data_IF_971757902640
#
_entry.id   IF_971757902640
#
_cell.length_a   1.000
_cell.length_b   1.000
_cell.length_c   1.000
_cell.angle_alpha   90.00
_cell.angle_beta   90.00
_cell.angle_gamma   90.00
#
_symmetry.space_group_name_H-M   'P 1'
#
loop_
_entity.id
_entity.type
_entity.pdbx_description
1 polymer ?
#
# COMPACT_ATOMS: atom_id res chain seq x y z
N UNK A 1 -8.90 -8.20 109.67
CA UNK A 1 -8.56 -7.08 108.30
C UNK A 1 -7.50 -8.07 107.55
N UNK A 2 -7.65 -8.66 106.78
CA UNK A 2 -7.21 -9.31 105.65
C UNK A 2 -6.67 -8.15 104.21
N UNK A 3 -5.92 -7.33 104.12
CA UNK A 3 -5.79 -6.78 103.08
C UNK A 3 -5.09 -7.98 102.02
N UNK A 4 -5.62 -8.23 100.87
CA UNK A 4 -5.47 -8.70 99.46
C UNK A 4 -5.16 -7.93 98.08
N UNK A 5 -3.77 -8.04 98.05
CA UNK A 5 -3.10 -7.64 96.87
C UNK A 5 -3.09 -7.82 95.60
N UNK A 6 -4.42 -7.80 94.89
CA UNK A 6 -3.81 -8.15 93.41
C UNK A 6 -2.63 -7.82 92.58
N UNK A 7 -1.89 -8.47 92.18
CA UNK A 7 -0.59 -7.98 90.68
C UNK A 7 -1.42 -8.46 89.68
N UNK A 8 -1.86 -7.04 88.91
CA UNK A 8 -2.16 -7.27 87.45
C UNK A 8 -0.70 -7.98 86.62
N UNK A 9 -0.91 -8.66 86.00
CA UNK A 9 0.39 -9.25 84.57
C UNK A 9 -0.74 -8.65 83.59
N UNK A 10 -0.22 -7.44 82.94
CA UNK A 10 -0.33 -6.89 81.79
C UNK A 10 0.51 -8.10 81.02
N UNK A 11 -0.12 -9.09 80.13
CA UNK A 11 -0.07 -9.46 78.80
C UNK A 11 0.13 -8.35 77.49
N UNK A 12 0.87 -8.48 77.17
CA UNK A 12 0.70 -7.34 76.03
C UNK A 12 0.84 -8.73 74.74
N UNK A 13 -0.62 -8.12 74.46
CA UNK A 13 -0.92 -8.55 72.90
C UNK A 13 -0.44 -7.88 71.86
N UNK A 14 0.90 -8.55 70.98
CA UNK A 14 1.07 -7.51 69.90
C UNK A 14 0.14 -8.63 68.40
N UNK A 15 -0.62 -7.57 68.10
CA UNK A 15 -1.64 -7.39 67.10
C UNK A 15 -1.24 -7.01 65.85
N UNK A 16 -0.22 -8.59 64.85
CA UNK A 16 0.07 -8.05 63.78
C UNK A 16 -0.78 -7.92 62.80
N UNK A 17 -1.00 -6.58 62.30
CA UNK A 17 -2.13 -6.20 61.39
C UNK A 17 -1.30 -6.42 59.87
N UNK A 18 -1.15 -7.23 59.72
CA UNK A 18 -1.55 -8.28 58.30
C UNK A 18 -1.95 -7.07 57.28
N UNK A 19 -1.71 -6.16 56.82
CA UNK A 19 -2.25 -5.40 55.76
C UNK A 19 -2.45 -6.65 54.21
N UNK A 20 -3.18 -6.83 54.15
CA UNK A 20 -3.71 -7.55 52.99
C UNK A 20 -3.78 -6.34 52.26
N UNK A 21 -3.29 -6.23 51.11
CA UNK A 21 -3.48 -5.66 50.00
C UNK A 21 -4.64 -6.07 49.24
N UNK A 22 -5.76 -5.71 49.30
CA UNK A 22 -6.76 -6.06 48.64
C UNK A 22 -6.31 -5.63 46.77
N UNK A 23 -5.51 -6.61 46.33
CA UNK A 23 -5.67 -6.77 44.89
C UNK A 23 -7.25 -6.58 44.30
N UNK A 24 -7.66 -4.97 44.31
CA UNK A 24 -8.89 -4.79 43.46
C UNK A 24 -8.66 -5.55 42.03
N UNK A 25 -9.75 -7.24 42.01
CA UNK A 25 -9.79 -8.00 40.89
C UNK A 25 -10.46 -7.06 39.79
N UNK A 26 -9.98 -6.58 38.64
CA UNK A 26 -10.42 -5.57 37.85
C UNK A 26 -12.04 -6.15 37.31
N UNK A 27 -12.87 -4.98 37.58
CA UNK A 27 -14.40 -5.61 37.40
C UNK A 27 -14.38 -6.33 36.18
N UNK A 28 -15.30 -7.33 36.09
CA UNK A 28 -15.59 -8.12 35.18
C UNK A 28 -16.17 -7.17 33.87
N UNK A 29 -16.51 -5.76 34.38
CA UNK A 29 -17.47 -4.89 33.33
C UNK A 29 -16.78 -3.76 33.11
N UNK A 30 -15.31 -3.13 33.62
CA UNK A 30 -14.79 -2.27 33.05
C UNK A 30 -14.52 -2.82 31.39
N UNK A 31 -15.10 -1.34 31.17
CA UNK A 31 -14.97 -1.06 29.39
C UNK A 31 -13.35 -1.36 29.18
N UNK A 32 -12.72 -2.34 28.16
CA UNK A 32 -11.92 -2.50 27.56
C UNK A 32 -11.63 -1.38 26.47
N UNK A 33 -10.31 -0.42 26.80
CA UNK A 33 -9.87 0.49 25.75
C UNK A 33 -9.93 -0.51 24.56
N UNK A 34 -10.44 -0.32 23.44
CA UNK A 34 -11.24 -1.26 21.82
C UNK A 34 -9.55 -0.56 21.12
N UNK A 35 -9.27 0.79 21.47
CA UNK A 35 -7.64 0.57 20.59
C UNK A 35 -6.78 0.67 21.22
N UNK A 36 -5.84 -0.49 20.67
CA UNK A 36 -4.56 -0.18 21.16
C UNK A 36 -3.75 0.92 20.52
N UNK A 37 -2.90 1.74 21.78
CA UNK A 37 -2.16 3.20 21.65
C UNK A 37 -0.93 2.84 20.77
N UNK A 38 -0.47 1.91 20.67
CA UNK A 38 0.61 1.40 20.08
C UNK A 38 0.71 0.71 18.26
N UNK A 39 1.39 -0.45 17.81
CA UNK A 39 1.33 -0.80 16.65
C UNK A 39 1.55 -2.43 17.18
N UNK A 40 0.67 -3.14 16.53
CA UNK A 40 0.71 -4.47 16.20
C UNK A 40 1.29 -4.83 14.71
N UNK A 41 2.22 -5.94 14.50
CA UNK A 41 2.52 -6.27 12.89
C UNK A 41 3.01 -7.90 13.14
N UNK A 42 2.20 -8.63 12.37
CA UNK A 42 2.23 -10.09 11.65
C UNK A 42 3.25 -10.30 10.43
N UNK A 43 4.17 -10.90 10.88
CA UNK A 43 5.24 -11.05 9.39
C UNK A 43 5.79 -9.70 9.21
N UNK A 44 6.10 -10.08 8.02
CA UNK A 44 7.17 -9.21 7.32
C UNK A 44 5.96 -8.85 5.64
N UNK A 45 6.19 -7.52 5.51
CA UNK A 45 5.66 -6.70 3.95
C UNK A 45 6.45 -7.29 3.09
N UNK A 46 7.69 -7.31 3.09
CA UNK A 46 8.94 -7.45 1.92
C UNK A 46 9.00 -9.05 1.84
N UNK A 47 8.87 -9.95 2.94
CA UNK A 47 9.28 -11.08 3.01
C UNK A 47 7.98 -12.18 2.81
N UNK A 48 7.53 -12.80 2.25
CA UNK A 48 6.31 -13.62 2.21
C UNK A 48 6.64 -14.67 2.92
N UNK A 49 5.25 -15.08 3.91
CA UNK A 49 5.49 -16.14 4.90
C UNK A 49 4.52 -17.10 4.67
N UNK A 50 5.51 -18.23 4.48
CA UNK A 50 4.58 -19.43 3.90
C UNK A 50 4.26 -20.33 4.89
N UNK A 51 2.95 -21.35 4.73
CA UNK A 51 3.22 -22.49 5.40
C UNK A 51 4.41 -23.30 5.44
N UNK A 52 4.36 -23.82 6.63
CA UNK A 52 5.82 -24.32 7.68
C UNK A 52 7.14 -23.43 7.94
N UNK A 53 6.88 -21.98 7.74
CA UNK A 53 7.75 -20.82 8.10
C UNK A 53 7.63 -20.27 9.38
N UNK A 54 8.70 -19.95 10.22
CA UNK A 54 9.00 -19.27 11.41
C UNK A 54 9.05 -17.77 10.86
N UNK A 55 8.11 -17.32 11.92
CA UNK A 55 7.82 -15.67 11.90
C UNK A 55 7.42 -14.95 13.34
N UNK A 56 6.76 -13.72 13.15
CA UNK A 56 6.91 -13.18 15.06
C UNK A 56 5.69 -12.43 14.52
N UNK A 57 5.03 -12.04 15.41
CA UNK A 57 3.76 -10.64 15.74
C UNK A 57 4.60 -10.03 16.87
N UNK A 58 4.78 -8.60 16.39
CA UNK A 58 5.87 -7.55 16.75
C UNK A 58 4.68 -6.41 17.45
N UNK A 59 5.13 -6.85 18.63
CA UNK A 59 3.99 -5.21 19.31
C UNK A 59 5.27 -4.20 19.42
N UNK A 60 5.00 -2.95 19.17
CA UNK A 60 5.34 -1.75 20.07
C UNK A 60 4.49 -0.65 20.62
N UNK A 61 4.94 0.25 21.44
CA UNK A 61 4.47 0.95 22.42
C UNK A 61 3.81 0.22 23.66
N UNK A 62 4.25 -0.89 24.10
CA UNK A 62 3.67 -1.83 25.23
C UNK A 62 3.90 -0.76 26.32
N UNK A 63 3.63 -0.63 27.30
CA UNK A 63 3.95 -0.34 29.01
C UNK A 63 4.12 -1.15 29.30
N UNK A 64 5.50 -1.14 30.19
CA UNK A 64 6.11 -2.30 31.17
C UNK A 64 5.29 -3.03 32.10
N UNK A 65 5.46 -4.09 32.36
CA UNK A 65 4.67 -5.26 32.93
C UNK A 65 3.55 -5.29 32.25
N UNK A 66 2.68 -4.81 31.10
CA UNK A 66 2.01 -5.30 30.09
C UNK A 66 1.94 -6.21 30.00
N UNK A 67 0.67 -7.55 29.67
CA UNK A 67 0.80 -8.78 29.76
C UNK A 67 -0.17 -8.86 28.03
N UNK A 68 0.19 -9.92 27.09
CA UNK A 68 -0.09 -10.05 25.71
C UNK A 68 -0.59 -11.63 25.81
N UNK A 69 -1.84 -11.71 25.60
CA UNK A 69 -2.26 -13.03 24.77
C UNK A 69 -2.45 -12.87 23.68
N UNK A 70 -2.04 -13.90 22.98
CA UNK A 70 -2.41 -13.97 21.36
C UNK A 70 -3.39 -15.25 20.57
N UNK A 71 -4.42 -15.02 20.14
CA UNK A 71 -5.20 -15.98 19.69
C UNK A 71 -5.61 -16.23 18.02
N UNK A 72 -5.04 -17.18 17.67
CA UNK A 72 -5.93 -17.71 16.37
C UNK A 72 -7.35 -17.98 16.62
N UNK A 73 -8.41 -17.41 16.29
CA UNK A 73 -9.92 -18.15 16.56
C UNK A 73 -9.93 -17.80 18.09
N UNK A 74 -10.22 -18.99 18.73
CA UNK A 74 -10.71 -19.60 19.98
C UNK A 74 -9.30 -20.22 20.49
N UNK A 75 -8.34 -20.49 19.62
CA UNK A 75 -7.02 -21.46 20.10
C UNK A 75 -5.68 -20.19 20.71
N UNK A 76 -5.45 -20.59 21.44
CA UNK A 76 -4.13 -19.76 22.27
C UNK A 76 -3.08 -20.35 21.65
N UNK A 77 -2.53 -19.31 20.74
CA UNK A 77 -0.63 -19.43 20.15
C UNK A 77 0.52 -19.49 20.77
N UNK A 78 0.14 -19.14 21.91
CA UNK A 78 1.44 -19.09 23.09
C UNK A 78 0.75 -19.50 24.21
N UNK A 79 1.24 -20.63 24.71
CA UNK A 79 0.88 -21.38 26.23
C UNK A 79 0.61 -20.51 27.55
N UNK A 80 1.30 -19.72 27.54
CA UNK A 80 0.44 -18.54 28.25
C UNK A 80 1.06 -16.81 28.26
N UNK A 81 0.56 -16.02 28.60
CA UNK A 81 0.43 -14.56 28.43
C UNK A 81 1.97 -14.19 28.23
N UNK A 82 2.67 -13.35 27.84
CA UNK A 82 3.81 -12.95 27.76
C UNK A 82 3.86 -11.29 28.24
N UNK A 83 4.77 -10.77 29.48
CA UNK A 83 4.79 -9.32 29.61
C UNK A 83 5.85 -8.55 29.12
N UNK A 84 5.48 -7.60 28.51
CA UNK A 84 6.42 -6.25 28.12
C UNK A 84 7.64 -6.28 29.15
N UNK A 85 8.68 -6.54 28.60
CA UNK A 85 9.72 -5.53 28.86
C UNK A 85 9.95 -3.81 29.38
N UNK A 86 10.68 -3.10 30.14
CA UNK A 86 10.70 -1.92 30.35
C UNK A 86 11.15 -0.95 28.83
N UNK A 87 11.09 -1.95 27.64
CA UNK A 87 11.89 -1.10 26.09
C UNK A 87 10.27 -1.02 25.38
N UNK A 88 9.35 -1.42 25.85
CA UNK A 88 8.04 -1.39 25.01
C UNK A 88 8.06 -1.85 23.86
N UNK A 89 8.45 -2.78 23.83
CA UNK A 89 8.64 -3.95 22.07
C UNK A 89 8.46 -5.19 22.57
N UNK A 90 7.56 -6.00 22.31
CA UNK A 90 7.34 -7.31 22.51
C UNK A 90 7.12 -8.42 21.31
N UNK A 91 8.60 -9.19 20.71
CA UNK A 91 8.21 -10.05 19.65
C UNK A 91 8.25 -11.47 20.47
N UNK A 92 7.03 -12.01 19.62
CA UNK A 92 6.08 -12.95 19.93
C UNK A 92 6.26 -14.04 18.43
N UNK A 93 7.47 -15.20 18.67
CA UNK A 93 7.48 -16.42 17.75
C UNK A 93 6.61 -16.74 17.56
N UNK A 94 6.28 -17.34 16.17
CA UNK A 94 5.33 -18.21 15.80
C UNK A 94 5.78 -19.15 14.83
N UNK A 95 5.42 -20.52 14.66
CA UNK A 95 5.28 -20.87 13.49
C UNK A 95 4.05 -21.37 12.95
N UNK A 96 4.15 -21.18 11.63
CA UNK A 96 3.10 -21.90 11.18
C UNK A 96 2.98 -23.02 10.61
N UNK A 97 1.70 -24.03 10.47
CA UNK A 97 1.74 -24.93 10.31
C UNK A 97 1.91 -25.39 8.81
N UNK A 98 2.55 -26.14 8.51
CA UNK A 98 3.20 -26.84 6.87
C UNK A 98 1.76 -26.92 6.33
N UNK A 99 0.52 -27.27 6.56
CA UNK A 99 -0.74 -27.40 6.43
C UNK A 99 -1.70 -26.30 6.59
N UNK A 100 -1.24 -25.08 6.91
CA UNK A 100 -2.09 -23.81 7.09
C UNK A 100 -2.44 -23.23 5.82
N UNK A 101 -3.84 -22.99 5.23
CA UNK A 101 -4.48 -22.43 4.24
C UNK A 101 -3.25 -21.13 3.86
N UNK A 102 -3.19 -20.81 2.97
CA UNK A 102 -2.83 -19.25 2.41
C UNK A 102 -3.92 -18.20 2.29
N UNK A 103 -3.65 -17.28 2.60
CA UNK A 103 -5.04 -16.50 2.47
C UNK A 103 -4.79 -15.40 4.09
N UNK A 104 -5.74 -15.13 4.30
CA UNK A 104 -5.28 -13.64 5.72
C UNK A 104 -6.14 -14.36 6.75
N UNK A 105 -4.96 -14.53 7.75
CA UNK A 105 -5.49 -15.11 9.17
C UNK A 105 -5.26 -14.34 10.10
N UNK A 106 -6.75 -13.74 10.65
CA UNK A 106 -6.93 -12.84 11.88
C UNK A 106 -6.90 -13.15 13.46
N UNK A 107 -5.75 -12.52 13.55
CA UNK A 107 -5.21 -12.89 15.34
C UNK A 107 -5.51 -11.79 15.93
N UNK A 108 -6.24 -12.54 16.97
CA UNK A 108 -6.50 -11.35 18.12
C UNK A 108 -5.17 -11.32 18.96
N UNK A 109 -5.03 -10.11 19.08
CA UNK A 109 -4.05 -9.68 20.44
C UNK A 109 -4.86 -8.92 21.78
N UNK A 110 -5.09 -9.83 22.78
CA UNK A 110 -5.48 -9.40 23.94
C UNK A 110 -3.82 -8.63 24.91
N UNK A 111 -4.41 -7.27 25.49
CA UNK A 111 -3.38 -6.91 26.18
C UNK A 111 -4.43 -7.09 27.76
N UNK A 112 -3.36 -6.70 28.62
CA UNK A 112 -4.07 -6.34 30.05
C UNK A 112 -2.84 -5.08 30.21
N UNK A 113 -3.22 -4.31 31.40
CA UNK A 113 -2.52 -3.33 31.74
C UNK A 113 -1.49 -2.06 30.58
N UNK A 114 -2.62 -1.55 29.88
CA UNK A 114 -3.77 -1.57 29.83
C UNK A 114 -4.86 -2.37 29.09
N UNK A 115 -6.01 -2.84 29.24
CA UNK A 115 -6.82 -4.14 28.80
C UNK A 115 -7.15 -3.22 27.68
N UNK A 116 -6.88 -4.08 26.19
CA UNK A 116 -7.55 -3.82 25.10
C UNK A 116 -7.95 -4.92 24.02
N UNK A 117 -8.56 -5.59 23.08
CA UNK A 117 -8.55 -6.35 22.32
C UNK A 117 -8.08 -5.97 20.88
N UNK A 118 -7.20 -6.22 20.05
CA UNK A 118 -6.95 -5.89 18.70
C UNK A 118 -6.63 -7.04 18.09
N UNK A 119 -7.40 -6.78 16.44
CA UNK A 119 -6.67 -7.80 15.26
C UNK A 119 -5.82 -7.52 14.43
N UNK A 120 -4.78 -8.58 14.12
CA UNK A 120 -3.36 -8.13 13.24
C UNK A 120 -3.81 -9.24 12.64
N UNK A 121 -3.70 -9.37 10.80
CA UNK A 121 -4.03 -10.37 10.04
C UNK A 121 -2.32 -10.86 9.84
N UNK A 122 -2.16 -11.79 9.98
CA UNK A 122 -1.48 -12.88 9.43
C UNK A 122 -1.46 -13.15 8.22
N UNK A 123 -0.42 -12.73 7.07
CA UNK A 123 -1.02 -12.55 5.71
C UNK A 123 -0.01 -14.31 5.21
N UNK A 124 -0.18 -15.24 4.59
CA UNK A 124 0.04 -16.41 4.38
C UNK A 124 0.07 -16.44 3.29
N UNK A 125 1.35 -16.89 2.27
CA UNK A 125 1.75 -16.83 0.76
C UNK A 125 1.93 -17.92 0.42
N UNK A 126 1.78 -18.16 -0.94
CA UNK A 126 2.60 -19.10 -1.88
C UNK A 126 3.68 -18.68 -2.94
N UNK A 127 4.42 -18.96 -2.96
CA UNK A 127 5.38 -19.35 -4.15
C UNK A 127 4.53 -19.47 -5.42
N UNK A 128 4.56 -18.48 -6.76
CA UNK A 128 4.32 -18.40 -8.22
C UNK A 128 5.82 -18.78 -8.68
N UNK A 129 6.34 -20.07 -9.20
CA UNK A 129 7.74 -20.19 -10.04
C UNK A 129 7.35 -19.72 -11.14
N UNK A 130 8.99 -19.29 -11.35
CA UNK A 130 8.84 -18.77 -13.24
C UNK A 130 8.37 -19.36 -14.05
N UNK A 131 7.48 -19.07 -15.18
CA UNK A 131 7.13 -19.22 -16.03
C UNK A 131 7.11 -18.61 -16.95
N UNK A 132 7.87 -19.21 -18.19
CA UNK A 132 7.95 -18.55 -19.36
C UNK A 132 8.21 -17.34 -19.68
N UNK A 133 10.02 -17.09 -18.46
CA UNK A 133 10.36 -15.64 -18.36
C UNK A 133 10.91 -15.17 -19.91
N UNK A 134 11.58 -16.47 -20.50
CA UNK A 134 12.32 -16.07 -21.40
C UNK A 134 11.89 -15.89 -22.95
N UNK A 135 10.92 -15.74 -22.11
CA UNK A 135 9.97 -14.69 -23.81
C UNK A 135 10.42 -13.62 -23.64
N UNK A 136 10.71 -12.81 -22.69
CA UNK A 136 10.91 -11.73 -22.63
C UNK A 136 12.20 -10.95 -22.63
N UNK A 137 12.79 -9.64 -22.69
CA UNK A 137 14.01 -9.13 -23.05
C UNK A 137 13.66 -8.43 -21.62
N UNK A 138 14.94 -8.38 -20.62
CA UNK A 138 14.78 -6.98 -19.97
C UNK A 138 15.92 -6.47 -19.66
N UNK A 139 16.27 -4.78 -19.99
CA UNK A 139 17.52 -3.93 -19.55
C UNK A 139 16.75 -2.97 -18.73
N UNK A 140 17.36 -3.49 -17.89
CA UNK A 140 17.53 -2.54 -16.38
C UNK A 140 18.43 -1.48 -16.24
N UNK A 141 18.05 -0.54 -15.45
CA UNK A 141 19.25 1.00 -15.39
C UNK A 141 18.92 1.48 -13.62
N UNK A 142 19.79 1.86 -13.03
CA UNK A 142 19.66 2.21 -11.63
C UNK A 142 19.19 3.46 -11.78
N UNK A 143 18.20 4.08 -10.78
CA UNK A 143 17.99 5.30 -10.92
C UNK A 143 17.69 6.24 -9.46
N UNK A 144 18.21 5.28 -8.68
CA UNK A 144 18.23 6.12 -7.15
C UNK A 144 17.60 5.29 -6.14
N UNK A 145 17.47 5.66 -5.31
CA UNK A 145 16.87 5.33 -3.71
C UNK A 145 15.47 5.52 -3.85
N UNK A 146 14.51 4.48 -3.66
CA UNK A 146 12.96 4.68 -3.47
C UNK A 146 12.56 5.00 -4.56
N UNK A 147 12.89 4.48 -5.96
CA UNK A 147 11.57 4.93 -7.02
C UNK A 147 10.72 4.41 -7.01
N UNK A 148 9.54 5.09 -6.70
CA UNK A 148 8.03 4.95 -7.02
C UNK A 148 7.13 4.74 -8.13
N UNK A 149 7.10 6.04 -8.90
CA UNK A 149 6.44 5.70 -10.58
C UNK A 149 6.95 5.93 -11.45
N UNK A 150 6.43 6.10 -12.23
CA UNK A 150 6.92 6.30 -13.80
C UNK A 150 5.72 6.49 -14.72
N UNK A 151 5.96 7.46 -15.67
CA UNK A 151 4.78 7.62 -16.98
C UNK A 151 5.71 7.63 -18.09
N UNK A 152 5.04 7.63 -19.38
CA UNK A 152 5.72 7.83 -20.59
C UNK A 152 5.05 8.64 -21.44
N UNK A 153 6.40 9.31 -22.07
CA UNK A 153 5.30 10.47 -23.16
C UNK A 153 5.14 10.31 -24.14
N UNK A 154 4.35 10.61 -25.18
CA UNK A 154 4.42 10.95 -26.60
C UNK A 154 6.04 10.22 -27.29
N UNK A 155 7.05 11.43 -27.03
CA UNK A 155 8.36 11.80 -27.87
C UNK A 155 9.36 10.51 -26.66
N UNK A 156 8.79 9.53 -26.49
CA UNK A 156 9.72 8.48 -25.96
C UNK A 156 10.49 9.18 -24.49
N UNK A 157 10.10 9.97 -24.08
CA UNK A 157 10.73 10.36 -22.62
C UNK A 157 9.94 9.20 -21.22
N UNK A 158 10.62 9.06 -20.71
CA UNK A 158 10.46 8.06 -19.43
C UNK A 158 10.80 9.04 -18.16
N UNK A 159 9.60 9.61 -17.36
CA UNK A 159 9.79 10.40 -16.03
C UNK A 159 9.52 9.32 -15.13
N UNK A 160 10.66 9.28 -13.88
CA UNK A 160 10.48 8.75 -12.78
C UNK A 160 10.37 9.41 -11.25
N UNK A 161 9.83 8.92 -10.77
CA UNK A 161 9.88 9.61 -9.10
C UNK A 161 10.31 8.61 -8.29
N UNK A 162 11.41 9.34 -7.45
CA UNK A 162 11.68 8.97 -6.19
C UNK A 162 11.38 9.36 -4.91
N UNK A 163 10.20 8.54 -4.16
CA UNK A 163 9.95 8.86 -2.99
C UNK A 163 10.91 8.92 -1.45
N UNK A 164 11.48 10.05 -1.15
CA UNK A 164 12.17 9.91 -0.16
C UNK A 164 13.05 9.10 -0.18
N UNK A 165 14.57 9.30 -0.17
CA UNK A 165 15.47 8.68 -0.02
C UNK A 165 16.22 8.87 0.79
N UNK A 166 16.61 8.01 1.80
CA UNK A 166 16.93 8.32 2.89
C UNK A 166 18.49 9.73 3.33
N UNK A 167 18.50 9.18 2.01
CA UNK A 167 20.70 9.86 1.96
C UNK A 167 19.97 11.51 0.58
N UNK A 168 19.54 10.96 -0.51
CA UNK A 168 19.25 11.75 -1.53
C UNK A 168 18.21 12.15 -1.45
N UNK A 169 17.16 12.32 -0.74
CA UNK A 169 16.03 12.67 -1.00
C UNK A 169 14.89 12.26 -1.85
N UNK A 170 13.51 12.82 -2.22
CA UNK A 170 13.42 12.95 -3.52
C UNK A 170 13.64 13.40 -4.84
N UNK A 171 13.30 13.05 -5.89
CA UNK A 171 13.75 13.23 -7.59
C UNK A 171 12.79 12.98 -8.54
N UNK A 172 12.45 13.89 -9.22
CA UNK A 172 11.72 13.71 -10.29
C UNK A 172 13.36 13.79 -11.62
N UNK A 173 13.01 12.07 -12.53
CA UNK A 173 14.34 11.97 -13.51
C UNK A 173 13.46 12.24 -14.57
N UNK A 174 13.89 12.42 -15.43
CA UNK A 174 13.81 11.72 -16.96
C UNK A 174 15.00 10.97 -17.65
N UNK A 175 14.42 10.14 -18.28
CA UNK A 175 15.12 9.07 -18.94
C UNK A 175 15.00 9.48 -20.60
N UNK A 176 15.61 8.48 -21.22
CA UNK A 176 15.41 7.68 -22.87
C UNK A 176 15.00 6.33 -22.44
N UNK A 177 13.10 6.77 -22.89
CA UNK A 177 12.73 5.77 -22.86
C UNK A 177 13.40 4.18 -23.36
N UNK A 178 13.90 4.47 -24.19
CA UNK A 178 14.68 2.80 -25.36
C UNK A 178 16.05 2.52 -24.43
N UNK A 179 16.62 3.99 -24.37
CA UNK A 179 17.94 3.47 -23.52
C UNK A 179 18.06 3.26 -22.21
N UNK A 180 17.13 4.07 -21.74
CA UNK A 180 16.87 3.89 -19.89
C UNK A 180 18.15 5.06 -19.42
N UNK A 181 18.74 5.45 -20.49
CA UNK A 181 19.86 6.58 -19.87
C UNK A 181 18.89 8.31 -18.74
N UNK A 182 19.86 8.81 -17.57
CA UNK A 182 19.55 9.93 -17.61
C UNK A 182 19.74 11.19 -18.27
N UNK A 183 18.56 11.57 -18.42
CA UNK A 183 18.75 12.72 -19.33
C UNK A 183 18.90 14.11 -18.53
N UNK A 184 17.74 14.22 -17.45
CA UNK A 184 17.89 15.05 -16.63
C UNK A 184 17.23 15.15 -15.49
N UNK A 185 17.41 15.69 -13.99
CA UNK A 185 16.62 15.71 -13.02
C UNK A 185 16.26 17.40 -12.65
N UNK A 186 15.33 16.92 -11.96
CA UNK A 186 14.40 18.23 -11.65
C UNK A 186 14.90 18.71 -10.41
N UNK A 187 15.26 20.25 -10.06
CA UNK A 187 15.37 20.67 -8.99
C UNK A 187 14.03 21.17 -8.33
N UNK A 188 14.02 20.25 -6.89
CA UNK A 188 12.47 19.96 -6.76
C UNK A 188 11.96 21.08 -5.55
N UNK A 189 10.93 22.18 -6.11
CA UNK A 189 10.59 23.28 -4.88
C UNK A 189 10.30 22.67 -3.13
N UNK A 190 10.54 23.84 -2.59
CA UNK A 190 10.80 23.82 -1.10
C UNK A 190 9.42 24.64 -0.33
N UNK A 191 8.91 24.01 0.64
CA UNK A 191 7.99 24.34 1.44
C UNK A 191 8.64 25.55 2.34
N UNK A 192 7.53 26.40 2.82
CA UNK A 192 7.55 27.35 3.70
C UNK A 192 8.82 27.00 4.59
N UNK A 193 9.08 26.09 4.91
CA UNK A 193 10.15 25.72 5.81
C UNK A 193 11.60 25.75 5.59
N UNK A 194 11.57 25.32 3.86
CA UNK A 194 12.67 25.17 3.10
C UNK A 194 12.86 23.59 3.00
N UNK A 195 12.25 22.74 3.17
CA UNK A 195 12.44 21.60 3.00
C UNK A 195 11.76 21.14 2.01
N UNK A 196 12.33 20.53 0.90
CA UNK A 196 11.98 19.93 -0.49
C UNK A 196 10.94 18.77 -0.53
N UNK A 197 9.80 19.52 -1.48
CA UNK A 197 8.87 18.84 -1.55
C UNK A 197 8.73 17.44 -2.43
N UNK A 198 8.70 16.36 -1.40
CA UNK A 198 9.00 15.42 -2.32
C UNK A 198 7.73 14.75 -3.42
N UNK A 199 8.24 14.10 -4.29
CA UNK A 199 7.73 13.47 -5.47
C UNK A 199 6.87 11.98 -5.27
N UNK A 200 5.58 12.11 -5.72
CA UNK A 200 5.12 10.48 -5.64
C UNK A 200 4.63 9.81 -6.99
N UNK A 201 3.72 10.39 -6.86
CA UNK A 201 2.98 9.88 -8.10
C UNK A 201 3.05 10.48 -9.32
N UNK A 202 3.08 10.55 -10.58
CA UNK A 202 3.46 11.35 -11.81
C UNK A 202 2.89 10.86 -13.01
N UNK A 203 2.40 11.95 -14.00
CA UNK A 203 1.72 11.53 -15.03
C UNK A 203 2.26 12.56 -16.30
N UNK A 204 1.30 12.37 -17.34
CA UNK A 204 2.03 13.42 -18.63
C UNK A 204 1.26 13.83 -19.45
N UNK A 205 1.14 14.75 -19.13
CA UNK A 205 0.48 15.81 -20.12
C UNK A 205 0.86 16.13 -21.28
N UNK A 206 1.04 15.58 -22.77
CA UNK A 206 1.83 15.42 -24.20
C UNK A 206 1.19 16.74 -24.52
N UNK A 207 -0.41 16.75 -24.29
CA UNK A 207 -1.15 18.15 -25.13
C UNK A 207 -0.58 19.55 -25.23
N UNK A 208 0.08 19.48 -22.87
CA UNK A 208 0.81 20.62 -22.88
C UNK A 208 2.00 20.82 -22.71
N UNK A 209 2.69 19.76 -23.09
CA UNK A 209 4.41 19.04 -22.05
C UNK A 209 4.72 19.60 -21.02
N UNK A 210 3.67 18.79 -20.27
CA UNK A 210 3.43 19.30 -18.80
C UNK A 210 3.95 17.36 -17.97
N UNK A 211 4.64 17.93 -16.99
CA UNK A 211 4.57 16.44 -16.12
C UNK A 211 4.32 17.26 -14.48
N UNK A 212 3.38 15.96 -14.61
CA UNK A 212 2.36 16.35 -12.91
C UNK A 212 2.98 15.39 -12.22
N UNK A 213 3.32 16.12 -11.01
CA UNK A 213 3.37 14.95 -9.46
C UNK A 213 2.31 15.18 -8.20
N UNK A 214 2.01 14.04 -7.60
CA UNK A 214 1.97 14.00 -6.60
C UNK A 214 3.03 14.02 -5.50
N UNK A 215 2.63 15.12 -4.42
CA UNK A 215 3.23 15.22 -3.29
C UNK A 215 2.36 14.66 -2.33
N UNK A 216 2.32 14.02 -1.59
CA UNK A 216 1.94 13.19 -0.73
C UNK A 216 2.40 13.77 0.71
N UNK A 217 3.58 14.32 1.12
CA UNK A 217 3.46 14.46 2.13
C UNK A 217 3.41 15.75 2.72
N UNK A 218 3.53 17.03 1.36
CA UNK A 218 2.97 18.25 1.55
C UNK A 218 1.66 18.27 1.09
N UNK A 219 0.50 17.42 0.91
CA UNK A 219 -0.77 17.70 0.25
C UNK A 219 -0.95 18.25 -0.90
N UNK A 220 0.00 18.19 -1.85
CA UNK A 220 -0.13 18.97 -2.72
C UNK A 220 0.20 18.51 -4.48
N UNK A 221 -0.06 19.15 -5.40
CA UNK A 221 0.55 18.51 -6.69
C UNK A 221 1.53 19.96 -7.08
N UNK A 222 2.24 19.25 -8.08
CA UNK A 222 3.29 20.41 -8.52
C UNK A 222 3.46 19.91 -10.14
N UNK A 223 3.84 20.74 -10.97
CA UNK A 223 3.09 20.74 -12.34
C UNK A 223 5.11 21.48 -13.16
N UNK A 224 5.56 20.55 -13.64
CA UNK A 224 6.84 21.01 -14.62
C UNK A 224 7.04 20.89 -15.95
N UNK A 225 7.85 21.84 -16.85
CA UNK A 225 7.82 21.99 -18.13
C UNK A 225 8.40 20.34 -18.59
N UNK A 226 7.96 19.57 -19.25
CA UNK A 226 8.53 18.19 -19.25
C UNK A 226 9.60 17.96 -20.23
N UNK A 227 10.47 19.00 -20.83
CA UNK A 227 11.91 19.45 -21.75
C UNK A 227 12.77 19.86 -20.37
N UNK A 228 12.26 20.94 -19.57
CA UNK A 228 13.27 21.67 -19.08
C UNK A 228 13.51 21.11 -17.50
N UNK A 229 12.12 20.18 -17.16
CA UNK A 229 11.74 19.91 -15.91
C UNK A 229 11.84 21.09 -15.05
N UNK A 230 11.77 22.52 -14.93
CA UNK A 230 11.88 23.64 -14.49
C UNK A 230 10.14 23.96 -14.12
N UNK A 231 10.29 23.81 -12.43
CA UNK A 231 8.83 24.21 -12.01
C UNK A 231 7.80 25.12 -12.83
N UNK A 232 6.70 24.57 -12.99
CA UNK A 232 5.84 25.96 -13.75
C UNK A 232 4.60 26.27 -12.56
N UNK A 233 4.29 24.86 -11.80
CA UNK A 233 3.19 25.34 -11.10
C UNK A 233 3.60 24.70 -9.74
N UNK A 234 3.13 25.17 -8.56
CA UNK A 234 2.91 24.40 -7.15
C UNK A 234 1.85 25.03 -6.77
N UNK A 235 1.01 24.52 -6.14
CA UNK A 235 -0.52 23.99 -5.73
C UNK A 235 -0.35 24.46 -4.38
N UNK A 236 -1.48 24.96 -3.54
CA UNK A 236 -1.06 25.33 -2.38
C UNK A 236 -0.83 23.93 -1.83
N UNK A 237 0.09 23.87 -0.56
CA UNK A 237 0.12 22.94 0.29
C UNK A 237 -1.28 22.78 1.31
N UNK A 238 -1.46 21.36 1.75
CA UNK A 238 -3.12 20.90 1.70
C UNK A 238 -3.97 21.09 1.18
N UNK A 239 -3.95 21.11 -0.14
CA UNK A 239 -4.90 21.63 -1.15
C UNK A 239 -5.23 19.59 -1.51
N UNK A 240 -4.69 18.34 -1.59
CA UNK A 240 -5.02 17.72 -1.47
C UNK A 240 -4.53 16.48 -0.03
N UNK A 241 -5.69 16.10 0.05
CA UNK A 241 -5.62 15.18 0.90
C UNK A 241 -4.52 13.83 0.79
N UNK A 242 -3.41 13.76 1.12
CA UNK A 242 -2.36 12.13 1.04
C UNK A 242 -2.51 12.28 -0.54
N UNK A 243 -2.26 13.07 -1.69
CA UNK A 243 -2.45 12.65 -2.38
C UNK A 243 -1.53 11.45 -3.58
N UNK A 244 -1.99 10.65 -4.68
CA UNK A 244 -1.38 9.53 -4.40
C UNK A 244 -1.18 9.23 -6.04
N UNK A 245 -2.20 9.31 -6.64
CA UNK A 245 -1.92 9.41 -8.40
C UNK A 245 -2.74 10.22 -8.94
N UNK A 246 -1.81 10.66 -9.97
CA UNK A 246 -2.45 11.74 -11.54
C UNK A 246 -2.23 11.08 -12.57
N UNK A 247 -3.67 10.99 -13.27
CA UNK A 247 -4.05 10.57 -14.17
C UNK A 247 -4.24 11.92 -15.12
N UNK A 248 -3.86 11.88 -16.68
CA UNK A 248 -3.93 13.09 -17.36
C UNK A 248 -5.18 12.90 -18.67
N UNK A 249 -6.28 13.75 -19.04
CA UNK A 249 -7.20 13.49 -19.92
C UNK A 249 -6.99 14.36 -20.69
N UNK A 250 -6.05 14.11 -21.71
CA UNK A 250 -5.59 15.32 -22.59
C UNK A 250 -7.03 15.37 -23.73
N UNK A 251 -8.11 14.57 -23.97
CA UNK A 251 -8.78 15.23 -25.06
C UNK A 251 -9.57 15.99 -24.04
N UNK A 252 -9.82 16.30 -22.88
CA UNK A 252 -10.89 16.98 -22.28
C UNK A 252 -10.11 18.28 -21.78
N UNK A 253 -8.01 18.10 -21.76
CA UNK A 253 -8.10 19.46 -20.81
C UNK A 253 -7.68 18.86 -19.25
N UNK A 254 -7.99 17.57 -18.65
CA UNK A 254 -8.27 17.54 -17.74
C UNK A 254 -7.10 16.45 -16.81
N UNK A 255 -6.53 16.99 -15.53
CA UNK A 255 -5.75 16.04 -14.53
C UNK A 255 -6.67 15.65 -13.81
N UNK A 256 -6.82 14.58 -13.04
CA UNK A 256 -7.41 13.60 -12.09
C UNK A 256 -6.64 13.15 -10.86
N UNK A 257 -6.87 13.76 -9.58
CA UNK A 257 -5.61 13.47 -8.38
C UNK A 257 -6.31 12.59 -7.68
N UNK A 258 -5.99 11.50 -7.38
CA UNK A 258 -6.60 10.97 -5.75
C UNK A 258 -6.02 11.23 -4.86
N UNK A 259 -7.06 11.59 -3.56
CA UNK A 259 -6.62 11.84 -2.70
C UNK A 259 -7.01 10.46 -1.46
N UNK A 260 -5.76 10.10 -1.21
CA UNK A 260 -5.93 8.26 -1.04
C UNK A 260 -6.54 8.12 0.47
N UNK A 261 -6.63 8.87 1.51
CA UNK A 261 -7.22 9.21 2.59
C UNK A 261 -8.99 9.36 2.59
N UNK A 262 -9.40 9.62 1.30
CA UNK A 262 -10.70 10.21 0.96
C UNK A 262 -11.27 9.27 -0.12
N UNK A 263 -12.37 9.75 -0.25
CA UNK A 263 -12.87 9.20 -1.97
C UNK A 263 -12.57 10.22 -2.57
N UNK A 264 -12.51 11.06 -2.45
CA UNK A 264 -12.60 12.21 -3.27
C UNK A 264 -10.94 12.33 -4.51
N UNK A 265 -11.66 12.92 -5.30
CA UNK A 265 -10.57 13.13 -6.47
C UNK A 265 -10.73 14.30 -7.08
N UNK A 266 -9.52 14.95 -6.72
CA UNK A 266 -9.52 16.23 -7.06
C UNK A 266 -9.35 16.88 -8.89
N UNK A 267 -10.31 17.63 -9.15
CA UNK A 267 -9.96 17.57 -11.04
C UNK A 267 -9.09 19.32 -10.93
N UNK A 268 -8.61 19.32 -12.09
CA UNK A 268 -7.45 20.36 -12.32
C UNK A 268 -7.63 20.44 -13.80
N UNK A 269 -8.07 21.45 -14.68
CA UNK A 269 -7.48 22.21 -15.86
C UNK A 269 -5.95 22.31 -16.25
N UNK A 270 -5.63 21.08 -17.55
CA UNK A 270 -4.18 20.90 -17.19
C UNK A 270 -3.68 22.59 -18.56
N UNK A 271 -4.64 23.11 -19.36
CA UNK A 271 -4.22 24.61 -19.79
C UNK A 271 -3.99 25.44 -19.25
N UNK A 272 -5.09 25.64 -18.11
CA UNK A 272 -4.83 26.79 -17.00
C UNK A 272 -4.12 26.70 -16.07
N UNK A 273 -3.53 25.73 -15.80
CA UNK A 273 -3.57 25.44 -14.51
C UNK A 273 -4.37 25.87 -13.26
N UNK A 274 -5.81 25.66 -13.17
CA UNK A 274 -6.21 25.89 -12.28
C UNK A 274 -7.23 24.47 -11.39
N UNK A 275 -7.34 24.38 -10.54
CA UNK A 275 -8.60 23.29 -9.66
C UNK A 275 -9.48 23.63 -10.13
N UNK A 276 -10.35 22.96 -10.89
CA UNK A 276 -11.17 23.44 -11.63
C UNK A 276 -12.86 22.54 -10.91
N UNK A 277 -12.73 22.07 -9.70
CA UNK A 277 -13.54 20.74 -8.64
C UNK A 277 -13.17 19.45 -8.49
N UNK A 278 -14.03 18.93 -7.79
CA UNK A 278 -13.84 17.78 -7.34
C UNK A 278 -14.67 16.58 -7.41
N UNK A 279 -14.25 15.21 -7.85
CA UNK A 279 -15.39 14.65 -8.05
C UNK A 279 -15.21 13.30 -6.58
N UNK A 280 -16.18 12.10 -6.43
CA UNK A 280 -16.05 11.35 -5.15
C UNK A 280 -16.37 10.02 -5.80
N UNK A 281 -15.44 8.84 -4.92
CA UNK A 281 -16.45 7.59 -4.95
C UNK A 281 -17.32 7.62 -3.67
N UNK A 282 -18.06 6.97 -4.04
CA UNK A 282 -19.06 6.25 -2.72
C UNK A 282 -19.56 5.23 -2.47
N UNK A 283 -18.78 4.49 -1.73
CA UNK A 283 -19.31 3.19 -1.51
C UNK A 283 -20.23 2.97 -0.46
N UNK A 284 -21.07 1.71 -1.11
CA UNK A 284 -22.32 1.87 -0.12
C UNK A 284 -23.30 2.68 0.98
N UNK A 285 -23.35 3.47 -0.78
CA UNK A 285 -24.83 5.15 -0.23
C UNK A 285 -23.78 5.79 1.25
N UNK A 286 -22.56 5.36 1.49
CA UNK A 286 -21.61 6.81 2.35
C UNK A 286 -22.02 6.30 3.22
N UNK A 287 -21.87 4.89 3.44
CA UNK A 287 -21.27 4.12 4.90
C UNK A 287 -20.36 3.12 5.29
N UNK A 288 -19.96 2.85 3.88
CA UNK A 288 -18.27 2.62 3.69
C UNK A 288 -17.45 3.69 3.27
N UNK A 289 -16.27 3.89 3.85
CA UNK A 289 -15.19 4.53 2.86
C UNK A 289 -14.76 4.12 2.10
N UNK A 290 -14.60 4.82 1.04
CA UNK A 290 -13.96 4.62 -0.58
C UNK A 290 -12.25 5.23 -0.37
N UNK A 291 -10.94 4.38 -0.18
CA UNK A 291 -9.88 5.21 -0.34
C UNK A 291 -9.21 4.99 -1.64
N UNK A 292 -8.83 5.53 -2.31
CA UNK A 292 -8.66 5.51 -3.85
C UNK A 292 -7.53 5.57 -4.02
N UNK A 293 -6.69 4.43 -4.23
CA UNK A 293 -4.99 4.51 -4.91
C UNK A 293 -4.82 5.22 -6.14
N UNK A 294 -4.67 4.02 -7.08
CA UNK A 294 -4.32 4.29 -8.53
C UNK A 294 -6.12 4.22 -9.83
N UNK A 295 -5.73 5.42 -10.47
CA UNK A 295 -6.78 5.14 -11.39
C UNK A 295 -6.69 4.76 -12.70
N UNK A 296 -7.82 4.59 -13.51
CA UNK A 296 -7.65 3.97 -14.91
C UNK A 296 -8.89 5.13 -15.63
N UNK A 297 -8.29 5.59 -16.91
CA UNK A 297 -9.45 6.72 -17.54
C UNK A 297 -9.64 5.84 -18.67
N UNK A 298 -10.96 6.14 -18.98
CA UNK A 298 -11.39 6.12 -20.16
C UNK A 298 -12.57 7.18 -21.29
N UNK A 299 -11.39 7.92 -21.46
CA UNK A 299 -11.89 9.25 -22.05
C UNK A 299 -12.71 8.97 -22.97
N UNK A 300 -12.70 8.37 -24.22
CA UNK A 300 -13.77 8.66 -24.69
C UNK A 300 -15.02 7.90 -24.34
N UNK A 301 -15.27 6.84 -23.04
CA UNK A 301 -16.48 6.50 -22.88
C UNK A 301 -16.53 7.34 -22.04
N UNK A 302 -15.87 8.29 -21.23
CA UNK A 302 -15.97 9.64 -19.98
C UNK A 302 -16.39 8.82 -18.76
N UNK A 303 -15.57 7.58 -18.36
CA UNK A 303 -15.68 7.06 -16.89
C UNK A 303 -14.31 7.37 -16.29
N UNK A 304 -14.08 7.90 -15.56
CA UNK A 304 -12.88 7.00 -14.24
C UNK A 304 -12.99 6.05 -13.31
N UNK A 305 -12.33 5.48 -13.73
CA UNK A 305 -12.11 4.14 -12.58
C UNK A 305 -11.40 4.20 -11.57
N UNK A 306 -11.68 3.64 -10.30
CA UNK A 306 -10.84 3.58 -9.09
C UNK A 306 -10.99 2.37 -8.19
N UNK A 307 -10.28 1.39 -7.10
CA UNK A 307 -10.11 1.13 -6.18
C UNK A 307 -9.97 1.68 -5.14
N UNK A 308 -10.27 0.81 -4.40
CA UNK A 308 -10.45 1.19 -2.24
C UNK A 308 -9.41 -0.10 -1.93
N UNK A 309 -8.33 0.74 -1.33
CA UNK A 309 -7.46 -0.13 -0.94
C UNK A 309 -7.65 -0.69 0.45
N UNK A 310 -8.78 0.16 1.58
CA UNK A 310 -8.48 -0.62 2.72
C UNK A 310 -9.92 -1.38 2.76
N UNK A 311 -10.80 -1.13 1.76
CA UNK A 311 -12.70 -1.84 1.21
C UNK A 311 -12.35 -2.21 0.34
N UNK A 312 -13.08 -3.47 0.21
CA UNK A 312 -12.95 -4.40 -1.04
C UNK A 312 -14.18 -3.70 -2.06
N UNK A 313 -14.02 -2.28 -2.71
CA UNK A 313 -14.78 -1.67 -3.67
C UNK A 313 -14.29 -1.50 -4.60
N UNK A 314 -14.40 -1.68 -5.79
CA UNK A 314 -14.10 -0.98 -7.13
C UNK A 314 -15.16 -0.19 -7.59
N UNK A 315 -14.72 1.09 -8.27
CA UNK A 315 -15.79 1.68 -8.86
C UNK A 315 -15.32 2.71 -9.96
N UNK A 316 -16.46 3.55 -10.70
CA UNK A 316 -15.94 4.48 -11.82
C UNK A 316 -16.89 5.83 -11.45
N UNK A 317 -16.96 7.09 -11.86
CA UNK A 317 -17.31 7.82 -12.13
C UNK A 317 -17.31 8.34 -13.45
N UNK A 318 -18.91 8.42 -13.64
CA UNK A 318 -19.36 9.01 -15.02
C UNK A 318 -19.14 10.46 -15.26
N UNK A 319 -17.72 10.98 -16.00
CA UNK A 319 -17.28 12.26 -15.65
C UNK A 319 -18.24 13.43 -16.35
N UNK A 320 -19.21 13.01 -17.13
CA UNK A 320 -20.20 14.01 -17.87
C UNK A 320 -20.96 14.63 -16.18
N UNK A 321 -21.76 13.66 -15.53
CA UNK A 321 -22.51 13.33 -14.67
C UNK A 321 -21.89 13.77 -13.47
N UNK A 322 -20.83 13.32 -12.97
CA UNK A 322 -20.19 13.05 -11.40
C UNK A 322 -20.69 12.08 -10.54
N UNK A 323 -21.85 11.40 -11.23
CA UNK A 323 -22.10 10.05 -10.70
C UNK A 323 -21.04 8.83 -10.51
N UNK A 324 -21.00 9.04 -9.06
CA UNK A 324 -20.14 7.89 -8.74
C UNK A 324 -21.07 6.26 -9.37
N UNK A 325 -20.67 5.04 -9.70
CA UNK A 325 -21.15 3.62 -8.83
C UNK A 325 -19.67 3.19 -8.26
N UNK A 326 -20.43 2.02 -7.68
CA UNK A 326 -19.44 1.13 -6.64
C UNK A 326 -19.69 -0.59 -7.16
N UNK A 327 -18.78 -1.30 -6.72
CA UNK A 327 -19.29 -2.52 -6.62
C UNK A 327 -18.37 -3.10 -5.64
N UNK A 328 -19.11 -4.46 -4.82
CA UNK A 328 -18.35 -4.79 -3.71
C UNK A 328 -17.49 -6.02 -4.43
N UNK A 329 -16.23 -6.02 -4.47
CA UNK A 329 -15.29 -7.39 -4.76
C UNK A 329 -14.24 -8.09 -3.83
N UNK A 330 -15.41 -8.67 -3.41
CA UNK A 330 -14.92 -9.55 -1.75
C UNK A 330 -12.99 -10.34 -2.15
N UNK A 331 -13.21 -10.75 -3.29
CA UNK A 331 -12.08 -10.93 -3.79
C UNK A 331 -10.72 -10.21 -4.04
N UNK A 332 -10.80 -8.53 -4.24
CA UNK A 332 -10.07 -7.73 -4.33
C UNK A 332 -9.49 -6.77 -2.86
N UNK A 333 -9.26 -7.65 -2.01
CA UNK A 333 -8.54 -7.61 -0.74
C UNK A 333 -7.25 -6.51 -0.70
N UNK A 334 -7.07 -5.63 -0.42
CA UNK A 334 -6.25 -4.35 -0.14
C UNK A 334 -5.87 -4.18 -1.76
N UNK A 335 -7.02 -3.51 -2.46
CA UNK A 335 -6.59 -3.21 -4.19
C UNK A 335 -5.97 -2.12 -4.18
N UNK A 336 -4.73 -2.20 -5.09
CA UNK A 336 -3.55 -1.20 -5.12
C UNK A 336 -4.00 -0.43 -6.74
N UNK A 337 -4.04 -0.96 -7.24
CA UNK A 337 -4.14 -0.30 -8.92
C UNK A 337 -5.29 -1.24 -9.81
N UNK A 338 -5.25 -0.85 -10.69
CA UNK A 338 -6.57 -0.97 -11.74
C UNK A 338 -6.02 -0.49 -13.01
N UNK A 339 -6.18 -1.45 -13.89
CA UNK A 339 -6.22 -1.32 -15.82
C UNK A 339 -7.54 -1.43 -16.52
N UNK A 340 -7.93 -1.25 -17.66
CA UNK A 340 -8.44 -1.51 -18.66
C UNK A 340 -8.16 -1.80 -19.89
N UNK A 341 -8.75 -2.52 -20.15
CA UNK A 341 -8.75 -3.25 -21.53
C UNK A 341 -10.37 -2.51 -22.67
N UNK A 342 -9.51 -1.97 -23.44
CA UNK A 342 -10.39 -0.70 -24.04
C UNK A 342 -11.51 -1.15 -25.24
N UNK A 343 -10.86 -2.13 -25.56
CA UNK A 343 -11.73 -3.34 -26.63
C UNK A 343 -12.90 -3.51 -26.23
N UNK A 344 -12.89 -4.34 -24.65
CA UNK A 344 -13.55 -5.00 -23.89
C UNK A 344 -14.34 -4.34 -23.10
N UNK A 345 -13.97 -3.34 -22.62
CA UNK A 345 -13.71 -2.47 -21.51
C UNK A 345 -13.85 -3.72 -20.21
N UNK A 346 -13.19 -4.60 -20.14
CA UNK A 346 -12.76 -5.26 -18.62
C UNK A 346 -12.31 -4.73 -18.10
N UNK A 347 -11.82 -4.86 -17.00
CA UNK A 347 -11.10 -4.04 -15.61
C UNK A 347 -10.03 -4.96 -14.80
N UNK A 348 -8.91 -5.15 -14.96
CA UNK A 348 -8.08 -5.63 -14.12
C UNK A 348 -7.85 -5.31 -13.08
N UNK A 349 -7.99 -5.60 -11.64
CA UNK A 349 -7.34 -5.00 -10.42
C UNK A 349 -6.68 -5.75 -9.66
N UNK A 350 -5.73 -5.36 -9.36
CA UNK A 350 -4.39 -5.96 -8.42
C UNK A 350 -4.62 -5.47 -7.23
N UNK A 351 -4.23 -6.57 -6.30
CA UNK A 351 -4.51 -6.25 -4.58
C UNK A 351 -3.71 -6.94 -4.12
N UNK A 352 -2.77 -6.58 -3.16
CA UNK A 352 -1.75 -6.58 -2.35
C UNK A 352 -2.18 -7.72 -0.97
N UNK A 353 -3.43 -7.43 -0.31
CA UNK A 353 -3.79 -8.45 0.91
C UNK A 353 -4.14 -10.09 -0.15
N UNK A 354 -4.84 -9.94 -0.87
CA UNK A 354 -5.33 -11.37 -1.58
C UNK A 354 -4.12 -12.08 -2.54
N UNK A 355 -3.39 -11.11 -3.02
CA UNK A 355 -1.98 -11.49 -3.77
C UNK A 355 -2.49 -12.34 -5.59
N UNK A 356 -3.53 -11.29 -5.60
CA UNK A 356 -4.25 -12.21 -7.17
C UNK A 356 -4.77 -10.33 -8.15
N UNK A 357 -4.61 -11.15 -9.40
CA UNK A 357 -5.65 -10.19 -10.15
C UNK A 357 -6.73 -10.17 -9.97
N UNK A 358 -7.64 -9.30 -9.97
CA UNK A 358 -9.24 -9.92 -10.43
C UNK A 358 -10.04 -9.19 -12.15
N UNK A 359 -10.25 -10.16 -12.56
CA UNK A 359 -10.91 -9.68 -14.31
C UNK A 359 -12.55 -9.50 -13.76
N UNK A 360 -12.71 -8.50 -14.18
CA UNK A 360 -14.06 -7.90 -14.10
C UNK A 360 -14.55 -7.45 -14.86
N UNK A 361 -16.07 -7.64 -15.44
CA UNK A 361 -16.68 -7.36 -16.67
C UNK A 361 -17.06 -5.72 -16.71
N UNK A 362 -17.11 -5.24 -17.84
CA UNK A 362 -17.59 -3.80 -17.71
C UNK A 362 -18.42 -3.16 -16.72
N UNK A 363 -19.54 -4.09 -15.92
CA UNK A 363 -20.61 -3.92 -14.85
C UNK A 363 -20.25 -4.33 -13.73
N UNK A 364 -18.52 -4.61 -13.65
CA UNK A 364 -18.16 -5.09 -12.24
C UNK A 364 -18.26 -6.71 -11.28
N UNK A 365 -19.04 -7.51 -12.60
CA UNK A 365 -18.81 -8.81 -12.43
C UNK A 365 -17.40 -9.30 -12.67
N UNK A 366 -17.45 -10.04 -11.00
CA UNK A 366 -16.01 -10.94 -11.22
C UNK A 366 -16.15 -11.99 -12.85
N UNK A 367 -15.13 -12.07 -13.12
CA UNK A 367 -15.25 -13.08 -14.65
C UNK A 367 -13.70 -14.13 -14.20
N UNK A 368 -12.66 -13.47 -13.69
CA UNK A 368 -11.45 -14.63 -12.93
C UNK A 368 -11.25 -13.89 -12.04
N UNK A 369 -10.33 -14.91 -11.20
CA UNK A 369 -9.25 -14.97 -9.89
C UNK A 369 -8.36 -15.54 -9.79
N UNK A 370 -7.23 -14.97 -10.20
CA UNK A 370 -5.96 -15.48 -10.31
C UNK A 370 -5.03 -15.04 -9.24
N UNK A 371 -4.16 -16.07 -8.82
CA UNK A 371 -3.38 -15.72 -7.66
C UNK A 371 -1.92 -15.27 -8.87
N UNK A 372 -1.04 -14.49 -8.12
CA UNK A 372 -0.23 -14.00 -9.11
C UNK A 372 1.37 -13.55 -8.29
N UNK A 373 1.23 -14.07 -7.41
CA UNK A 373 2.39 -14.18 -5.66
C UNK A 373 1.88 -13.13 -4.76
N UNK A 374 3.24 -12.87 -4.02
CA UNK A 374 2.76 -12.17 -2.75
C UNK A 374 2.73 -10.80 -2.98
N UNK A 375 2.05 -9.68 -2.82
CA UNK A 375 1.73 -8.57 -2.95
C UNK A 375 1.79 -8.29 -4.18
N UNK A 376 0.64 -8.23 -4.85
CA UNK A 376 0.33 -7.52 -5.98
C UNK A 376 0.22 -6.02 -6.13
N UNK A 377 0.66 -5.24 -6.86
CA UNK A 377 0.84 -3.52 -6.50
C UNK A 377 0.55 -2.60 -7.78
N UNK A 378 0.87 -3.27 -8.44
CA UNK A 378 0.79 -2.31 -10.27
C UNK A 378 0.30 -3.65 -10.74
N UNK A 379 -0.74 -3.24 -11.88
CA UNK A 379 -1.47 -3.64 -12.92
C UNK A 379 -1.63 -2.98 -14.21
N UNK A 380 -0.65 -3.34 -15.28
CA UNK A 380 -1.09 -2.38 -16.93
C UNK A 380 -1.67 -3.65 -17.58
N UNK A 381 -2.45 -3.10 -18.72
CA UNK A 381 -2.81 -3.83 -19.64
C UNK A 381 -2.08 -3.37 -21.41
N UNK A 382 -1.54 -3.85 -22.04
CA UNK A 382 -0.69 -4.20 -23.29
C UNK A 382 -1.99 -4.58 -24.30
N UNK A 383 -2.36 -3.37 -25.06
CA UNK A 383 -3.57 -3.67 -26.01
C UNK A 383 -2.32 -3.95 -27.44
N UNK A 384 -1.42 -4.85 -27.55
CA UNK A 384 -0.90 -4.33 -28.17
C UNK A 384 -0.68 -6.42 -28.44
N UNK A 385 -0.34 -6.85 -27.61
CA UNK A 385 -0.44 -7.98 -27.31
C UNK A 385 -1.48 -8.36 -26.59
N UNK A 386 -2.55 -7.89 -26.14
CA UNK A 386 -3.61 -8.54 -25.75
C UNK A 386 -3.24 -9.35 -24.37
N UNK A 387 -2.51 -8.69 -23.09
CA UNK A 387 -1.81 -9.00 -22.16
C UNK A 387 -1.98 -8.08 -20.72
N UNK A 388 -2.17 -8.44 -19.88
CA UNK A 388 -1.89 -7.96 -18.49
C UNK A 388 -0.37 -8.35 -17.71
N UNK A 389 0.05 -7.05 -17.74
CA UNK A 389 1.25 -7.39 -16.85
C UNK A 389 0.94 -6.91 -15.47
N UNK A 390 0.94 -7.50 -14.21
CA UNK A 390 1.03 -6.93 -12.54
C UNK A 390 2.37 -7.88 -12.32
N UNK A 391 2.89 -6.51 -11.34
CA UNK A 391 3.75 -6.38 -10.43
C UNK A 391 3.55 -7.05 -9.07
N UNK A 392 4.55 -7.98 -8.30
CA UNK A 392 4.66 -8.28 -6.86
C UNK A 392 5.17 -8.23 -6.13
N UNK A 393 5.36 -7.28 -5.22
CA UNK A 393 6.16 -6.59 -4.28
C UNK A 393 7.30 -7.44 -3.70
N UNK A 394 6.44 -8.57 -2.93
CA UNK A 394 7.11 -9.32 -2.24
C UNK A 394 7.42 -10.83 -2.38
N UNK A 395 6.74 -10.98 -3.94
CA UNK A 395 6.92 -12.40 -4.70
C UNK A 395 8.04 -11.92 -5.34
N UNK A 396 8.33 -10.19 -5.92
CA UNK A 396 9.73 -10.29 -6.48
C UNK A 396 9.22 -11.16 -8.35
N UNK A 397 8.32 -10.73 -8.91
CA UNK A 397 7.57 -11.13 -10.22
C UNK A 397 7.33 -10.33 -10.74
N UNK A 398 6.93 -10.00 -12.01
CA UNK A 398 6.02 -9.72 -13.23
C UNK A 398 5.35 -10.61 -13.34
N UNK A 399 3.96 -10.61 -13.12
CA UNK A 399 3.06 -11.65 -13.63
C UNK A 399 2.56 -11.23 -14.79
N UNK A 400 2.01 -12.67 -15.91
CA UNK A 400 1.98 -12.18 -17.20
C UNK A 400 0.76 -12.80 -17.28
N UNK A 401 -0.70 -12.33 -17.55
CA UNK A 401 -1.86 -12.69 -17.81
C UNK A 401 -2.45 -12.38 -19.41
N UNK A 402 -3.35 -13.87 -19.70
CA UNK A 402 -3.89 -13.46 -21.24
C UNK A 402 -5.43 -12.60 -20.44
N UNK A 403 -6.14 -11.67 -21.91
CA UNK A 403 -7.45 -11.11 -21.10
C UNK A 403 -8.31 -11.91 -20.59
N UNK A 404 -8.31 -12.82 -20.80
CA UNK A 404 -9.50 -13.79 -19.53
C UNK A 404 -9.13 -14.19 -18.31
N UNK A 405 -7.31 -13.33 -17.79
CA UNK A 405 -6.97 -13.38 -16.65
C UNK A 405 -5.99 -14.96 -16.55
N UNK A 406 -5.49 -15.98 -17.39
CA UNK A 406 -4.96 -16.87 -16.85
C UNK A 406 -3.89 -16.72 -16.86
N UNK A 407 -2.46 -16.96 -16.04
CA UNK A 407 -1.03 -16.67 -15.74
C UNK A 407 -0.93 -17.42 -16.96
N UNK A 408 0.07 -16.52 -18.17
CA UNK A 408 1.00 -17.13 -19.25
C UNK A 408 2.39 -16.74 -19.09
N UNK A 409 3.15 -16.39 -18.20
CA UNK A 409 4.20 -15.97 -17.73
C UNK A 409 4.47 -15.20 -16.22
N UNK A 410 5.30 -15.94 -15.80
CA UNK A 410 5.80 -15.51 -14.30
C UNK A 410 7.40 -14.83 -14.26
N UNK A 411 7.81 -13.58 -14.43
CA UNK A 411 9.16 -13.16 -14.88
C UNK A 411 9.31 -12.78 -13.50
N UNK A 412 10.91 -13.42 -12.89
CA UNK A 412 11.23 -13.53 -11.80
C UNK A 412 12.16 -11.86 -11.84
N UNK A 413 12.22 -11.10 -10.98
CA UNK A 413 12.71 -9.78 -10.85
C UNK A 413 14.08 -9.98 -9.65
N UNK A 414 15.17 -9.45 -10.09
CA UNK A 414 15.91 -9.19 -8.78
C UNK A 414 16.13 -8.58 -7.92
N UNK A 415 14.83 -7.82 -7.87
CA UNK A 415 14.37 -6.46 -7.06
C UNK A 415 13.54 -6.47 -6.38
N UNK A 416 12.59 -5.34 -5.77
CA UNK A 416 11.56 -5.00 -5.34
C UNK A 416 10.55 -4.48 -6.07
N UNK A 417 9.92 -4.93 -7.17
CA UNK A 417 8.61 -4.23 -7.80
C UNK A 417 7.66 -3.29 -7.07
N UNK A 418 7.36 -2.48 -7.83
CA UNK A 418 6.51 -1.32 -7.18
C UNK A 418 5.56 -0.76 -7.95
N UNK A 419 5.96 -0.41 -9.28
CA UNK A 419 4.92 0.24 -10.54
C UNK A 419 5.18 -0.05 -12.17
N UNK A 420 4.21 -0.32 -12.29
CA UNK A 420 4.17 -0.29 -14.16
C UNK A 420 4.20 0.81 -14.53
N UNK A 421 4.23 0.85 -15.50
CA UNK A 421 3.61 1.62 -16.74
C UNK A 421 3.95 0.95 -18.14
N UNK A 422 3.34 1.72 -19.09
CA UNK A 422 3.41 0.95 -20.56
C UNK A 422 3.45 1.77 -21.37
N UNK A 423 4.09 1.87 -22.37
CA UNK A 423 4.04 2.69 -24.02
C UNK A 423 3.01 2.44 -24.59
N UNK A 424 2.65 3.42 -25.79
CA UNK A 424 1.75 3.06 -26.67
C UNK A 424 2.15 1.66 -27.88
N UNK A 425 3.74 1.42 -27.71
CA UNK A 425 4.32 0.30 -28.60
C UNK A 425 4.46 -1.09 -27.90
N UNK A 426 3.62 -1.17 -26.72
CA UNK A 426 3.42 -2.40 -25.51
C UNK A 426 5.13 -2.51 -24.68
N UNK A 427 6.18 -1.58 -25.13
CA UNK A 427 6.75 -1.54 -24.01
C UNK A 427 6.83 -1.41 -22.77
N UNK A 428 7.02 -2.45 -21.24
CA UNK A 428 6.33 -2.26 -19.72
C UNK A 428 7.51 -1.46 -19.53
N UNK A 429 7.27 -0.90 -18.52
CA UNK A 429 8.72 -0.64 -17.83
C UNK A 429 7.77 -0.71 -16.15
N UNK A 430 9.04 -1.29 -15.26
CA UNK A 430 8.53 -1.68 -14.36
C UNK A 430 9.87 -0.56 -13.27
N UNK A 431 9.45 -0.13 -12.55
CA UNK A 431 10.10 0.87 -11.53
C UNK A 431 9.96 0.03 -9.96
N UNK A 432 11.02 -0.41 -9.84
CA UNK A 432 11.61 -0.76 -8.57
C UNK A 432 12.08 -0.68 -7.05
N UNK A 433 11.72 -0.19 -5.74
CA UNK A 433 11.92 0.84 -5.20
C UNK A 433 13.46 0.25 -4.83
N UNK A 434 13.71 -0.82 -4.74
CA UNK A 434 15.15 -1.15 -4.17
C UNK A 434 15.54 -2.83 -4.54
N UNK A 435 16.70 -3.19 -4.46
CA UNK A 435 17.71 -4.04 -4.63
C UNK A 435 16.60 -5.62 -4.16
N UNK A 436 17.69 -6.31 -4.46
CA UNK A 436 16.93 -7.98 -4.08
C UNK A 436 16.74 -7.74 -2.16
N UNK A 437 15.98 -8.13 -1.27
CA UNK A 437 16.37 -8.28 -0.02
C UNK A 437 17.15 -9.00 0.32
N UNK A 438 18.26 -7.98 1.25
CA UNK A 438 19.65 -8.39 1.69
C UNK A 438 20.89 -7.71 0.98
N UNK A 439 20.54 -6.75 0.09
CA UNK A 439 21.44 -5.87 -0.35
C UNK A 439 21.65 -4.71 0.43
N UNK A 440 23.05 -4.65 0.56
CA UNK A 440 23.15 -3.35 1.57
C UNK A 440 23.06 -2.16 1.00
N UNK A 441 23.11 -1.65 -0.58
CA UNK A 441 22.89 -0.50 -1.39
C UNK A 441 21.30 -1.16 -1.87
N UNK A 442 20.45 -0.03 -1.18
CA UNK A 442 18.80 0.10 -1.79
C UNK A 442 19.12 0.87 -3.16
N UNK A 443 19.18 0.81 -3.91
CA UNK A 443 19.41 1.69 -5.37
C UNK A 443 18.07 0.97 -6.10
N UNK A 444 16.85 2.04 -6.38
CA UNK A 444 15.72 1.40 -7.20
C UNK A 444 16.21 1.55 -8.48
N UNK A 445 15.64 0.84 -9.54
CA UNK A 445 15.79 0.88 -10.68
C UNK A 445 14.42 0.57 -11.90
N UNK A 446 15.06 1.14 -12.64
CA UNK A 446 13.88 0.87 -13.75
C UNK A 446 14.10 -0.43 -14.95
N UNK A 447 13.45 -0.97 -15.16
CA UNK A 447 13.80 -2.00 -16.01
C UNK A 447 12.67 -2.15 -16.85
N UNK A 448 12.97 -2.07 -18.34
CA UNK A 448 12.32 -1.96 -19.75
C UNK A 448 11.79 -3.85 -19.81
N UNK A 449 10.61 -4.26 -20.25
CA UNK A 449 10.17 -5.39 -20.32
C UNK A 449 9.79 -5.26 -21.63
N UNK A 450 10.14 -6.28 -22.80
CA UNK A 450 9.45 -6.30 -24.37
C UNK A 450 9.71 -7.63 -24.32
N UNK A 451 8.62 -8.32 -25.29
CA UNK A 451 8.41 -9.84 -25.73
C UNK A 451 10.20 -10.07 -27.01
N UNK A 452 10.67 -11.13 -26.71
CA UNK A 452 11.70 -11.54 -27.55
C UNK A 452 10.86 -12.31 -29.08
N UNK A 453 11.36 -11.05 -29.80
CA UNK A 453 10.88 -11.36 -31.54
C UNK A 453 11.47 -13.27 -31.38
#
# INVERSE_FOLDING_TARGET
>A
MIRISIRAVLLASAVAMSTATTAFAASQWETAETTFPGSIRAGSREVPVKPGDKTEVTIKNLPAGATVTLLNGAEALIPQPLTADGKGTLNIPLTVPANAEIGLHPLTVITQNPASVSQVMLKLSRIVPPKNADAFKLQTAPVGERAYQSAVSADGKLFVTSARGPKDGSRLLRLNAETLAVEAEAVLPKDEKGKQIGVFGVGVDNAHKHVWTTNTLAETVTVYDAKTLSVVKVFPEGSVPHPRDVIIDEAHNRAYVSAALTGFIEVYDTKTLEHVGQLQFVADRGRDLFYSTDLALDSSGGKLYGVSRDTPWVGWIDLKTGKSTTVKVPQAQGATDIARDPATGRLYVTSQETNNVVVLDPNGKVLADTYIGAGGVSVVWDAVTSQVFAATRAGGTVAVLDRDGKLVANIPMDETPNHLTIAPDGAVYLVSMYGAAGDKVQTGSVTKITPRQ
#
